data_IF_404064294659
#
_entry.id   IF_404064294659
#
_cell.length_a   1.000
_cell.length_b   1.000
_cell.length_c   1.000
_cell.angle_alpha   90.00
_cell.angle_beta   90.00
_cell.angle_gamma   90.00
#
_symmetry.space_group_name_H-M   'P 1'
#
loop_
_entity.id
_entity.type
_entity.pdbx_description
1 polymer ?
#
# COMPACT_ATOMS: atom_id res chain seq x y z
N UNK A 1 29.14 13.41 26.52
CA UNK A 1 28.33 12.60 27.10
C UNK A 1 27.32 13.03 26.24
N UNK A 2 26.30 14.20 25.92
CA UNK A 2 25.27 14.69 25.25
C UNK A 2 25.66 14.68 23.71
N UNK A 3 26.98 15.27 22.93
CA UNK A 3 27.48 14.95 21.65
C UNK A 3 27.16 13.95 21.47
N UNK A 4 27.81 12.50 21.94
CA UNK A 4 28.17 11.52 21.32
C UNK A 4 26.23 10.77 20.85
N UNK A 5 25.80 11.40 22.09
CA UNK A 5 24.29 10.29 21.76
C UNK A 5 23.85 11.33 20.58
N UNK A 6 23.66 12.79 20.23
CA UNK A 6 23.27 13.07 19.12
C UNK A 6 24.01 12.57 17.93
N UNK A 7 25.22 12.21 18.23
CA UNK A 7 25.94 11.37 16.74
C UNK A 7 24.94 10.07 16.88
N UNK A 8 25.47 9.25 17.82
CA UNK A 8 24.51 8.37 17.80
C UNK A 8 23.08 7.94 17.22
N UNK A 9 22.43 9.07 16.93
CA UNK A 9 20.93 9.20 17.19
C UNK A 9 20.86 9.52 15.38
N UNK A 10 21.99 10.65 15.10
CA UNK A 10 21.76 11.32 14.15
C UNK A 10 22.12 9.88 12.65
N UNK A 11 23.40 9.05 13.19
CA UNK A 11 23.81 7.72 12.73
C UNK A 11 22.38 6.78 12.31
N UNK A 12 21.98 6.55 13.43
CA UNK A 12 20.83 5.54 14.05
C UNK A 12 19.34 6.21 12.70
N UNK A 13 19.06 7.42 12.39
CA UNK A 13 18.35 7.69 11.64
C UNK A 13 19.04 7.53 10.39
N UNK A 14 19.95 7.84 9.68
CA UNK A 14 20.42 7.82 8.49
C UNK A 14 20.59 6.54 8.36
N UNK A 15 20.90 5.59 9.25
CA UNK A 15 20.66 3.96 8.66
C UNK A 15 19.16 3.84 8.14
N UNK A 16 17.93 3.92 9.14
CA UNK A 16 16.86 3.66 8.94
C UNK A 16 16.29 4.17 7.61
N UNK A 17 16.53 5.48 7.09
CA UNK A 17 16.50 6.22 6.12
C UNK A 17 16.94 5.39 4.80
N UNK A 18 18.26 4.76 4.62
CA UNK A 18 18.75 4.61 3.85
C UNK A 18 18.22 2.67 3.80
N UNK A 19 17.88 2.30 4.72
CA UNK A 19 16.84 1.18 4.40
C UNK A 19 15.57 1.23 3.95
N UNK A 20 15.14 2.23 4.95
CA UNK A 20 13.23 2.20 3.95
C UNK A 20 13.84 3.28 2.71
N UNK A 21 14.50 3.32 1.86
CA UNK A 21 14.51 4.04 0.52
C UNK A 21 14.83 2.72 -0.17
N UNK A 22 16.10 2.03 0.50
CA UNK A 22 16.02 0.34 -0.24
C UNK A 22 14.53 -0.49 -0.37
N UNK A 23 14.34 -0.80 0.69
CA UNK A 23 13.19 -1.56 0.89
C UNK A 23 11.96 -0.74 -0.32
N UNK A 24 11.83 0.56 0.01
CA UNK A 24 10.92 1.18 -1.32
C UNK A 24 11.26 0.95 -3.25
N UNK A 25 12.35 0.93 -3.01
CA UNK A 25 13.06 1.06 -4.15
C UNK A 25 12.87 -0.61 -4.56
N UNK A 26 12.93 -1.59 -3.80
CA UNK A 26 12.93 -2.99 -3.90
C UNK A 26 11.50 -3.13 -3.93
N UNK A 27 10.23 -2.86 -2.92
CA UNK A 27 9.00 -2.93 -3.09
C UNK A 27 8.21 -2.42 -4.64
N UNK A 28 8.67 -1.42 -4.76
CA UNK A 28 7.98 -0.62 -6.65
C UNK A 28 8.51 -1.52 -7.61
N UNK A 29 10.07 -1.82 -7.65
CA UNK A 29 10.57 -2.97 -8.65
C UNK A 29 10.14 -3.90 -8.62
N UNK A 30 9.61 -4.81 -7.38
CA UNK A 30 9.20 -6.25 -7.26
C UNK A 30 7.44 -5.95 -7.71
N UNK A 31 6.64 -4.66 -7.28
CA UNK A 31 5.57 -4.61 -7.52
C UNK A 31 5.23 -4.78 -8.99
N UNK A 32 6.56 -3.98 -9.99
CA UNK A 32 6.01 -3.99 -11.41
C UNK A 32 6.33 -4.94 -11.95
N UNK A 33 7.54 -5.65 -11.61
CA UNK A 33 7.61 -7.28 -12.45
C UNK A 33 6.62 -8.17 -11.91
N UNK A 34 6.51 -8.38 -10.72
CA UNK A 34 5.40 -9.06 -10.45
C UNK A 34 4.14 -9.06 -11.20
N UNK A 35 3.56 -7.86 -10.75
CA UNK A 35 2.24 -7.39 -11.63
C UNK A 35 2.29 -7.77 -13.49
N UNK A 36 3.27 -7.99 -14.30
CA UNK A 36 3.42 -8.16 -15.29
C UNK A 36 3.48 -9.50 -15.80
N UNK A 37 4.49 -10.05 -14.77
CA UNK A 37 4.50 -11.71 -14.81
C UNK A 37 2.74 -12.27 -14.25
N UNK A 38 2.25 -11.89 -13.17
CA UNK A 38 1.15 -12.08 -13.03
C UNK A 38 0.01 -11.83 -14.03
N UNK A 39 0.24 -10.64 -14.72
CA UNK A 39 -0.66 -10.59 -15.74
C UNK A 39 -0.56 -11.54 -17.44
N UNK A 40 0.65 -11.49 -17.61
CA UNK A 40 0.57 -12.47 -18.68
C UNK A 40 0.36 -13.74 -18.14
N UNK A 41 0.47 -14.64 -16.71
CA UNK A 41 0.32 -15.83 -16.45
C UNK A 41 -1.54 -15.88 -16.34
N UNK A 42 -2.44 -14.26 -16.33
CA UNK A 42 -3.83 -14.97 -16.14
C UNK A 42 -4.04 -14.70 -17.84
N UNK A 43 -3.31 -14.09 -18.64
CA UNK A 43 -3.72 -13.98 -20.36
C UNK A 43 -3.81 -15.17 -20.99
N UNK A 44 -2.70 -16.26 -20.22
CA UNK A 44 -2.35 -17.27 -20.60
C UNK A 44 -3.00 -18.52 -20.08
N UNK A 45 -3.38 -18.33 -18.86
CA UNK A 45 -4.69 -18.95 -18.70
C UNK A 45 -5.89 -18.85 -19.27
N UNK A 46 -6.26 -17.63 -19.46
CA UNK A 46 -7.62 -17.59 -20.38
C UNK A 46 -7.47 -17.87 -21.50
N UNK A 47 -6.70 -17.62 -22.10
CA UNK A 47 -6.25 -18.64 -23.89
C UNK A 47 -6.11 -19.71 -23.91
N UNK A 48 -6.14 -20.43 -22.76
CA UNK A 48 -6.33 -21.73 -23.01
C UNK A 48 -7.69 -22.78 -23.09
N UNK A 49 -8.15 -23.14 -23.66
CA UNK A 49 -8.93 -23.83 -24.36
C UNK A 49 -9.88 -24.42 -22.84
N UNK A 50 -9.26 -25.21 -22.45
CA UNK A 50 -9.95 -25.47 -20.96
C UNK A 50 -10.45 -25.03 -20.12
N UNK A 51 -9.92 -23.45 -19.90
CA UNK A 51 -10.54 -22.39 -18.72
C UNK A 51 -12.03 -22.31 -18.95
N UNK A 52 -12.61 -21.97 -19.71
CA UNK A 52 -13.92 -21.68 -19.30
C UNK A 52 -14.55 -23.20 -18.93
N UNK A 53 -14.28 -24.16 -19.53
CA UNK A 53 -14.99 -25.76 -18.96
C UNK A 53 -14.44 -25.79 -17.73
N UNK A 54 -13.20 -25.06 -17.36
CA UNK A 54 -13.02 -25.39 -15.77
C UNK A 54 -13.61 -24.75 -14.96
N UNK A 55 -13.48 -23.31 -15.23
CA UNK A 55 -13.90 -22.08 -14.28
C UNK A 55 -15.83 -22.82 -14.14
N UNK A 56 -16.13 -23.36 -15.33
CA UNK A 56 -18.19 -23.70 -14.72
C UNK A 56 -17.90 -25.03 -14.05
N UNK A 57 -17.00 -26.13 -14.23
CA UNK A 57 -17.12 -27.40 -13.23
C UNK A 57 -16.66 -26.54 -11.61
N UNK A 58 -15.84 -25.96 -11.62
CA UNK A 58 -15.27 -25.14 -9.95
C UNK A 58 -16.85 -24.65 -9.39
N UNK A 59 -17.61 -23.81 -10.66
CA UNK A 59 -18.55 -23.13 -10.13
C UNK A 59 -19.94 -24.47 -9.78
N UNK A 60 -19.57 -25.43 -10.59
CA UNK A 60 -21.08 -26.21 -10.12
C UNK A 60 -20.65 -26.98 -9.18
N UNK A 61 -19.74 -27.22 -8.85
CA UNK A 61 -18.92 -27.94 -7.25
C UNK A 61 -19.44 -26.94 -6.10
N UNK A 62 -18.83 -25.95 -6.50
CA UNK A 62 -19.01 -25.04 -5.53
C UNK A 62 -20.44 -24.58 -4.77
N UNK A 63 -21.60 -25.19 -5.96
CA UNK A 63 -23.32 -24.68 -6.01
C UNK A 63 -23.15 -26.25 -5.16
N UNK A 64 -22.99 -27.39 -5.61
CA UNK A 64 -23.70 -28.12 -4.99
C UNK A 64 -23.07 -28.51 -3.22
N UNK A 65 -21.79 -27.90 -2.93
CA UNK A 65 -21.26 -27.74 -1.54
C UNK A 65 -21.93 -26.39 -0.94
N UNK A 66 -22.44 -25.46 -1.63
CA UNK A 66 -23.62 -24.44 -0.75
C UNK A 66 -24.97 -25.15 -1.02
N UNK A 67 -25.52 -26.44 -1.20
CA UNK A 67 -26.70 -26.57 -1.44
C UNK A 67 -27.33 -27.01 -0.05
N UNK A 68 -28.20 -26.31 0.65
CA UNK A 68 -28.32 -26.71 2.36
C UNK A 68 -28.94 -27.69 2.56
N UNK A 69 -27.89 -28.60 3.34
CA UNK A 69 -28.14 -29.66 4.32
C UNK A 69 -29.42 -29.51 4.61
N UNK A 70 -30.18 -30.73 4.63
CA UNK A 70 -31.78 -30.45 5.29
C UNK A 70 -31.64 -30.48 6.99
N UNK A 71 -32.17 -29.37 6.86
CA UNK A 71 -32.37 -28.88 8.71
C UNK A 71 -32.65 -29.60 9.73
N UNK A 72 -31.90 -29.99 10.54
CA UNK A 72 -32.23 -30.96 11.70
C UNK A 72 -33.92 -30.53 12.24
N UNK A 73 -34.17 -29.65 12.08
CA UNK A 73 -35.45 -28.87 12.81
C UNK A 73 -36.91 -28.94 11.77
N UNK A 74 -36.72 -29.50 10.50
CA UNK A 74 -37.75 -29.74 10.17
C UNK A 74 -38.54 -28.79 9.47
N UNK A 75 -38.16 -27.62 8.87
CA UNK A 75 -38.16 -26.83 8.03
C UNK A 75 -37.62 -26.78 6.80
N UNK A 76 -38.59 -27.25 5.41
CA UNK A 76 -37.75 -27.39 4.13
C UNK A 76 -37.40 -25.76 3.81
N UNK A 77 -35.92 -25.86 4.33
CA UNK A 77 -35.55 -25.06 3.03
C UNK A 77 -35.81 -24.64 1.99
N UNK A 78 -36.11 -23.15 1.89
CA UNK A 78 -36.69 -23.55 0.30
C UNK A 78 -35.68 -23.82 -0.92
N UNK A 79 -36.01 -25.20 -1.09
CA UNK A 79 -34.79 -25.01 -1.84
C UNK A 79 -34.72 -24.74 -3.18
N UNK A 80 -33.51 -23.75 -3.48
CA UNK A 80 -33.74 -22.55 -4.67
C UNK A 80 -33.35 -23.83 -5.74
N UNK A 81 -33.87 -23.56 -6.73
CA UNK A 81 -33.76 -24.62 -8.08
C UNK A 81 -32.24 -24.64 -8.58
N UNK A 82 -31.86 -25.67 -8.58
CA UNK A 82 -30.57 -26.31 -8.72
C UNK A 82 -30.41 -25.99 -10.02
N UNK A 83 -30.36 -26.01 -11.04
CA UNK A 83 -30.48 -24.36 -12.44
C UNK A 83 -29.77 -23.29 -11.94
N UNK A 84 -30.51 -22.29 -10.86
CA UNK A 84 -30.36 -21.15 -10.72
C UNK A 84 -29.27 -21.25 -9.42
N UNK A 85 -29.52 -22.20 -8.61
CA UNK A 85 -28.17 -22.29 -7.51
C UNK A 85 -26.54 -22.30 -8.70
N UNK A 86 -26.61 -22.93 -9.64
CA UNK A 86 -25.35 -23.11 -10.29
C UNK A 86 -25.43 -21.53 -11.43
N UNK A 87 -25.96 -21.26 -12.00
CA UNK A 87 -26.15 -20.13 -12.47
C UNK A 87 -25.60 -18.82 -12.42
N UNK A 88 -25.75 -18.87 -10.97
CA UNK A 88 -25.52 -17.80 -9.65
C UNK A 88 -24.13 -18.14 -9.73
N UNK A 89 -23.69 -19.36 -8.87
CA UNK A 89 -22.64 -19.58 -8.96
C UNK A 89 -21.69 -19.35 -10.15
N UNK A 90 -21.96 -19.87 -11.20
CA UNK A 90 -21.12 -19.37 -12.40
C UNK A 90 -20.95 -17.78 -12.61
N UNK A 91 -21.89 -16.78 -12.49
CA UNK A 91 -22.16 -15.31 -12.33
C UNK A 91 -20.59 -15.37 -11.57
N UNK A 92 -21.11 -15.87 -10.26
CA UNK A 92 -19.70 -15.17 -9.09
C UNK A 92 -18.61 -15.61 -9.34
N UNK A 93 -18.12 -16.69 -9.93
CA UNK A 93 -16.64 -17.29 -10.40
C UNK A 93 -16.54 -16.09 -11.46
N UNK A 94 -16.69 -16.24 -12.29
CA UNK A 94 -16.49 -14.96 -13.61
C UNK A 94 -16.57 -14.02 -13.07
N UNK A 95 -17.59 -13.11 -12.26
CA UNK A 95 -17.44 -11.65 -11.29
C UNK A 95 -15.81 -11.79 -10.56
N UNK A 96 -15.27 -12.72 -9.83
CA UNK A 96 -14.09 -12.95 -9.25
C UNK A 96 -12.77 -12.80 -10.06
N UNK A 97 -13.05 -13.55 -10.95
CA UNK A 97 -11.70 -13.69 -12.23
C UNK A 97 -12.03 -12.48 -12.92
N UNK A 98 -13.28 -11.79 -13.41
CA UNK A 98 -12.99 -10.14 -13.75
C UNK A 98 -12.46 -9.68 -12.74
N UNK A 99 -12.36 -9.27 -11.52
CA UNK A 99 -11.65 -8.87 -10.64
C UNK A 99 -10.61 -8.77 -10.41
N UNK A 100 -9.83 -10.46 -10.61
CA UNK A 100 -8.61 -10.42 -10.94
C UNK A 100 -7.88 -10.03 -12.10
N UNK A 101 -9.01 -9.64 -13.27
CA UNK A 101 -8.23 -9.29 -14.69
C UNK A 101 -8.26 -7.58 -14.57
N UNK A 102 -8.88 -7.39 -13.61
CA UNK A 102 -9.03 -5.53 -13.32
C UNK A 102 -7.91 -5.31 -12.41
N UNK A 103 -7.51 -6.69 -11.56
CA UNK A 103 -6.12 -5.74 -10.60
C UNK A 103 -5.35 -5.55 -11.36
N UNK A 104 -4.47 -6.63 -12.77
CA UNK A 104 -3.61 -6.77 -13.25
C UNK A 104 -3.40 -6.46 -14.75
N UNK A 105 -4.31 -6.55 -15.54
CA UNK A 105 -4.63 -6.46 -16.91
C UNK A 105 -4.51 -5.05 -17.23
N UNK A 106 -5.39 -4.28 -16.71
CA UNK A 106 -6.06 -2.75 -17.08
C UNK A 106 -6.09 -2.78 -18.56
N UNK A 107 -7.13 -1.28 -18.77
CA UNK A 107 -7.52 -1.17 -20.38
C UNK A 107 -6.79 -0.15 -21.05
N UNK A 108 -6.58 0.22 -21.94
CA UNK A 108 -6.29 1.78 -22.32
C UNK A 108 -6.40 2.74 -22.25
N UNK A 109 -8.30 2.87 -21.44
CA UNK A 109 -8.79 4.18 -20.89
C UNK A 109 -8.39 3.77 -19.24
N UNK A 110 -8.15 2.79 -18.79
CA UNK A 110 -8.31 2.10 -17.32
C UNK A 110 -7.47 1.50 -17.04
N UNK A 111 -6.63 2.15 -16.07
CA UNK A 111 -5.37 1.40 -15.42
C UNK A 111 -5.68 0.29 -14.26
N UNK A 112 -4.51 -0.38 -14.39
CA UNK A 112 -4.71 -2.07 -13.37
C UNK A 112 -5.03 -1.03 -11.79
N UNK A 113 -5.17 -1.79 -11.50
CA UNK A 113 -5.24 -1.83 -9.86
C UNK A 113 -3.80 -1.78 -9.02
N UNK A 114 -2.68 -2.69 -10.16
CA UNK A 114 -1.74 -2.60 -9.80
C UNK A 114 -1.07 -1.03 -10.01
N UNK A 115 -1.33 -0.63 -11.14
CA UNK A 115 -0.38 0.44 -11.74
C UNK A 115 -0.90 1.79 -10.61
N UNK A 116 -2.70 1.45 -10.62
CA UNK A 116 -2.70 2.97 -9.54
C UNK A 116 -1.74 2.57 -8.37
N UNK A 117 -1.70 1.80 -7.52
CA UNK A 117 -0.94 1.14 -6.26
C UNK A 117 0.25 1.20 -6.36
N UNK A 118 1.27 1.45 -7.63
CA UNK A 118 2.24 1.90 -7.78
C UNK A 118 2.29 3.16 -8.05
N UNK A 119 1.59 4.07 -8.73
CA UNK A 119 1.36 5.91 -9.38
C UNK A 119 1.39 6.06 -7.54
N UNK A 120 0.42 5.49 -6.93
CA UNK A 120 0.43 5.90 -4.98
C UNK A 120 1.53 5.87 -4.62
N UNK A 121 2.27 4.34 -4.46
CA UNK A 121 3.04 4.60 -4.16
C UNK A 121 4.57 5.57 -3.94
N UNK A 122 4.82 5.71 -5.47
CA UNK A 122 5.41 6.47 -6.08
C UNK A 122 4.90 8.26 -5.21
N UNK A 123 3.98 8.70 -5.00
CA UNK A 123 3.84 9.93 -4.76
C UNK A 123 4.15 9.43 -3.04
N UNK A 124 3.58 8.73 -2.45
CA UNK A 124 3.59 8.46 -1.43
C UNK A 124 5.10 8.66 -0.62
N UNK A 125 6.39 8.00 -1.53
CA UNK A 125 7.87 8.48 -1.36
C UNK A 125 8.12 9.71 -1.16
N UNK A 126 7.67 10.18 -2.68
CA UNK A 126 7.67 12.24 -2.50
C UNK A 126 6.81 13.10 -1.48
N UNK A 127 5.92 12.48 -0.92
CA UNK A 127 5.12 13.13 0.09
C UNK A 127 6.09 12.65 1.62
N UNK A 128 6.95 12.02 2.01
CA UNK A 128 7.51 11.64 3.43
C UNK A 128 8.26 12.25 2.84
N UNK A 129 9.62 12.69 1.77
CA UNK A 129 10.53 13.03 1.67
C UNK A 129 10.44 15.03 1.76
N UNK A 130 9.21 15.71 1.26
CA UNK A 130 8.75 16.57 1.44
C UNK A 130 8.52 16.77 2.96
N UNK A 131 7.93 15.98 3.78
CA UNK A 131 8.27 16.51 4.97
C UNK A 131 8.59 16.27 6.16
N UNK A 132 9.54 15.03 5.78
CA UNK A 132 10.83 15.06 6.18
C UNK A 132 11.48 16.48 6.25
N UNK A 133 11.94 17.11 5.14
CA UNK A 133 12.33 18.52 4.85
C UNK A 133 11.51 19.59 5.35
N UNK A 134 10.33 19.68 5.66
CA UNK A 134 9.77 20.70 6.51
C UNK A 134 9.89 20.35 7.67
N UNK A 135 10.15 19.21 8.60
CA UNK A 135 9.96 19.24 9.97
C UNK A 135 11.98 19.15 9.99
N UNK A 136 12.63 19.15 9.13
CA UNK A 136 14.00 19.73 9.28
C UNK A 136 13.90 21.12 9.49
N UNK A 137 13.61 21.97 8.48
CA UNK A 137 13.48 23.77 8.08
C UNK A 137 12.98 24.38 9.85
N UNK A 138 11.75 23.73 10.18
CA UNK A 138 11.35 24.02 11.08
C UNK A 138 11.94 23.58 12.71
N UNK A 139 12.71 22.86 12.47
CA UNK A 139 13.55 22.85 13.84
C UNK A 139 15.29 23.14 13.60
N UNK A 140 15.81 23.69 12.53
CA UNK A 140 17.12 24.37 11.96
C UNK A 140 16.21 25.97 12.50
N UNK A 141 15.21 26.22 12.24
CA UNK A 141 14.64 28.17 12.09
C UNK A 141 14.05 27.93 13.96
N UNK A 142 14.11 26.90 14.32
CA UNK A 142 14.05 26.88 15.98
C UNK A 142 15.30 27.18 16.40
N UNK A 143 16.00 26.45 16.34
CA UNK A 143 17.37 26.14 16.78
C UNK A 143 18.03 27.53 16.46
N UNK A 144 18.40 27.75 15.06
CA UNK A 144 18.53 29.37 14.92
C UNK A 144 18.22 30.67 15.46
N UNK A 145 17.25 30.96 15.92
CA UNK A 145 16.51 31.60 17.18
C UNK A 145 16.73 31.27 18.52
N UNK A 146 17.06 30.15 19.03
CA UNK A 146 17.37 29.91 20.01
C UNK A 146 19.22 30.35 20.12
N UNK A 147 19.87 30.22 18.93
CA UNK A 147 21.56 30.56 19.02
C UNK A 147 21.03 32.27 18.95
N UNK A 148 20.85 33.06 18.64
CA UNK A 148 20.51 34.28 18.61
C UNK A 148 20.09 34.31 19.61
N UNK A 149 19.36 34.38 20.09
CA UNK A 149 19.03 34.99 21.48
C UNK A 149 19.93 34.40 22.87
N UNK A 150 20.93 33.36 22.80
CA UNK A 150 22.10 33.51 23.55
C UNK A 150 22.66 34.27 23.03
N UNK A 151 23.12 34.58 21.72
CA UNK A 151 24.06 35.54 21.54
C UNK A 151 23.83 37.25 21.89
N UNK A 152 22.17 37.46 21.67
CA UNK A 152 21.64 38.85 22.54
C UNK A 152 22.14 38.65 24.25
N UNK A 153 21.78 37.79 24.70
CA UNK A 153 21.53 37.63 26.07
C UNK A 153 23.25 37.62 27.00
N UNK A 154 24.22 37.42 26.03
CA UNK A 154 25.46 37.24 26.09
C UNK A 154 25.78 38.66 26.40
N UNK A 155 25.66 39.26 25.37
CA UNK A 155 25.49 40.84 25.00
C UNK A 155 25.61 41.76 26.36
N UNK A 156 23.96 41.56 26.14
CA UNK A 156 23.04 42.04 27.67
C UNK A 156 23.41 41.80 28.95
N UNK A 157 24.36 40.74 29.13
CA UNK A 157 25.58 40.50 30.54
C UNK A 157 26.70 41.20 30.14
N UNK A 158 27.00 41.69 29.15
CA UNK A 158 28.32 41.92 29.26
C UNK A 158 28.16 43.86 29.54
N UNK A 159 26.97 44.51 29.46
CA UNK A 159 26.67 45.23 29.51
C UNK A 159 26.68 45.90 31.04
N UNK A 160 27.66 47.16 31.29
CA UNK A 160 27.64 47.00 32.78
C UNK A 160 27.04 48.31 33.30
N UNK A 161 25.85 48.79 32.61
CA UNK A 161 24.45 49.78 33.00
C UNK A 161 23.23 49.08 32.50
N UNK A 162 22.33 49.16 33.04
CA UNK A 162 21.28 49.01 32.51
C UNK A 162 20.91 50.23 31.44
N UNK A 163 21.21 51.05 31.56
CA UNK A 163 21.16 51.70 29.73
C UNK A 163 22.22 51.47 28.65
N UNK A 164 23.25 50.75 29.10
CA UNK A 164 23.77 50.60 27.65
C UNK A 164 23.15 48.77 27.91
N UNK A 165 22.14 48.31 28.11
CA UNK A 165 21.65 46.92 27.72
C UNK A 165 20.73 46.97 27.02
#
# INVERSE_FOLDING_TARGET
RGLDLRRAERAAFIDYKDRLLDYLRRFIGDLVTRSAEIGGLILDIQQHAAFRPLLERVAERDAMDLAPAPDLDGAEPAKLDPALARARMIDEWQARWSGLDAWFIGSADKPSQAELLRSRARRAISDLVDAVVQLNERRLGRSDRSADYRTLAAWFMECETDAEA
#
